data_IF_111619397298
#
_entry.id   IF_111619397298
#
_cell.length_a   1.000
_cell.length_b   1.000
_cell.length_c   1.000
_cell.angle_alpha   90.00
_cell.angle_beta   90.00
_cell.angle_gamma   90.00
#
_symmetry.space_group_name_H-M   'P 1'
#
loop_
_entity.id
_entity.type
_entity.pdbx_description
1 polymer ?
#
# COMPACT_ATOMS: atom_id res chain seq x y z
N UNK A 1 5.51 -6.16 18.92
CA UNK A 1 5.73 -4.99 17.43
C UNK A 1 6.60 -5.69 17.08
N UNK A 2 6.72 -5.93 15.61
CA UNK A 2 7.75 -6.21 15.19
C UNK A 2 9.01 -5.32 15.05
N UNK A 3 10.11 -5.95 15.70
CA UNK A 3 11.84 -4.86 15.75
C UNK A 3 11.99 -3.97 14.70
N UNK A 4 11.38 -4.49 13.46
CA UNK A 4 12.11 -3.92 12.04
C UNK A 4 11.37 -3.26 11.74
N UNK A 5 9.57 -2.69 12.15
CA UNK A 5 8.92 -1.76 12.00
C UNK A 5 9.48 -0.30 12.61
N UNK A 6 9.66 0.95 11.44
CA UNK A 6 9.64 2.11 12.48
C UNK A 6 9.11 3.29 11.28
N UNK A 7 8.79 4.27 12.10
CA UNK A 7 8.14 5.55 11.30
C UNK A 7 9.19 6.03 10.34
N UNK A 8 8.30 6.37 9.28
CA UNK A 8 8.87 7.12 8.13
C UNK A 8 8.96 8.98 8.29
N UNK A 9 9.78 9.67 7.99
CA UNK A 9 9.31 10.96 8.36
C UNK A 9 8.40 11.49 7.30
N UNK A 10 7.09 11.85 7.75
CA UNK A 10 6.38 12.61 6.56
C UNK A 10 6.51 13.20 5.80
N UNK A 11 7.18 14.13 5.54
CA UNK A 11 7.99 14.87 4.23
C UNK A 11 8.67 13.68 3.18
N UNK A 12 9.09 12.47 3.31
CA UNK A 12 9.65 11.40 2.96
C UNK A 12 9.43 10.51 2.47
N UNK A 13 7.63 10.28 3.28
CA UNK A 13 7.05 8.96 2.74
C UNK A 13 6.30 8.89 1.26
N UNK A 14 5.80 9.80 0.51
CA UNK A 14 6.56 9.41 -1.11
C UNK A 14 7.36 8.89 -2.00
N UNK A 15 8.24 8.73 -1.13
CA UNK A 15 9.64 7.69 -1.55
C UNK A 15 9.32 6.47 -1.55
N UNK A 16 8.28 5.90 -0.58
CA UNK A 16 8.03 4.22 -0.60
C UNK A 16 6.79 4.09 -1.86
N UNK A 17 6.35 5.06 -2.56
CA UNK A 17 5.73 4.93 -4.06
C UNK A 17 6.49 4.90 -5.02
N UNK A 18 7.10 6.00 -4.91
CA UNK A 18 7.88 6.50 -6.29
C UNK A 18 8.69 5.55 -6.92
N UNK A 19 8.76 4.31 -6.52
CA UNK A 19 9.31 3.05 -7.75
C UNK A 19 7.67 2.75 -8.59
N UNK A 20 6.52 3.20 -8.24
CA UNK A 20 5.39 2.41 -8.57
C UNK A 20 4.96 1.03 -8.29
N UNK A 21 5.01 0.74 -7.07
CA UNK A 21 5.20 -0.64 -6.94
C UNK A 21 3.09 -1.09 -7.13
N UNK A 22 3.32 -2.08 -7.49
CA UNK A 22 1.24 -2.39 -6.85
C UNK A 22 1.32 -2.38 -5.18
N UNK A 23 0.02 -2.35 -5.12
CA UNK A 23 0.03 -2.16 -3.80
C UNK A 23 -1.32 -2.48 -3.12
N UNK A 24 -1.29 -2.98 -1.58
CA UNK A 24 -2.33 -3.73 -1.01
C UNK A 24 -3.03 -2.53 -0.48
N UNK A 25 -4.68 -2.07 -0.82
CA UNK A 25 -5.46 -1.18 -0.01
C UNK A 25 -6.05 -2.44 0.92
N UNK A 26 -6.43 -1.39 2.04
CA UNK A 26 -6.92 -2.28 3.37
C UNK A 26 -7.43 -0.83 3.72
N UNK A 27 -8.75 -1.55 3.98
CA UNK A 27 -10.19 -0.29 4.90
C UNK A 27 -11.21 -0.97 5.97
N UNK A 28 -11.45 -0.17 7.24
CA UNK A 28 -12.29 -0.89 7.84
C UNK A 28 -13.56 -0.10 8.38
N UNK A 29 -15.05 -0.33 8.63
CA UNK A 29 -15.94 -0.03 8.84
C UNK A 29 -16.88 -0.61 9.44
N UNK A 30 -17.38 -0.28 10.31
CA UNK A 30 -18.51 -1.11 11.04
C UNK A 30 -18.06 -2.05 11.29
N UNK A 31 -16.52 -2.77 11.94
CA UNK A 31 -15.63 -3.77 12.00
C UNK A 31 -15.80 -4.94 11.13
N UNK A 32 -16.04 -4.92 9.85
CA UNK A 32 -15.76 -5.09 9.04
C UNK A 32 -14.48 -4.69 7.84
N UNK A 33 -13.82 -5.80 7.78
CA UNK A 33 -12.39 -5.54 7.34
C UNK A 33 -11.94 -6.00 6.16
N UNK A 34 -11.39 -5.27 4.82
CA UNK A 34 -11.55 -6.25 4.15
C UNK A 34 -9.52 -5.30 3.04
N UNK A 35 -9.10 -6.45 2.27
CA UNK A 35 -7.71 -6.03 1.46
C UNK A 35 -7.99 -6.21 0.15
N UNK A 36 -7.79 -5.64 -0.47
CA UNK A 36 -7.70 -5.06 -2.30
C UNK A 36 -6.14 -5.33 -2.81
N UNK A 37 -5.77 -5.67 -3.77
CA UNK A 37 -4.50 -5.41 -4.87
C UNK A 37 -4.87 -4.11 -5.41
N UNK A 38 -4.08 -3.05 -5.61
CA UNK A 38 -4.44 -1.85 -6.66
C UNK A 38 -2.76 -1.85 -7.35
N UNK A 39 -3.09 -1.54 -8.96
CA UNK A 39 -1.38 -1.71 -9.59
C UNK A 39 -2.02 0.19 -9.94
N UNK A 40 -3.05 0.92 -9.64
CA UNK A 40 -2.82 2.28 -10.23
C UNK A 40 -3.33 2.74 -8.99
N UNK A 41 -2.11 3.25 -8.60
CA UNK A 41 -1.65 3.81 -7.22
C UNK A 41 -0.72 4.72 -7.68
N UNK A 42 -0.60 6.04 -7.40
CA UNK A 42 0.59 7.17 -7.13
C UNK A 42 0.98 8.12 -6.24
N UNK A 43 2.23 8.00 -6.00
CA UNK A 43 2.12 9.62 -5.03
C UNK A 43 1.90 10.98 -6.15
N UNK A 44 1.55 11.88 -5.28
CA UNK A 44 0.56 13.22 -5.82
C UNK A 44 1.51 14.15 -5.40
N UNK A 45 1.95 14.05 -4.15
CA UNK A 45 2.25 15.26 -3.26
C UNK A 45 3.25 15.38 -1.84
N UNK A 46 4.41 15.88 -1.62
CA UNK A 46 5.32 16.00 -0.90
C UNK A 46 4.99 16.07 0.26
N UNK A 47 4.37 17.12 0.74
CA UNK A 47 4.35 18.03 2.21
C UNK A 47 2.56 19.12 1.66
N UNK A 48 2.06 18.34 2.68
CA UNK A 48 2.00 17.31 3.16
C UNK A 48 1.45 16.29 2.26
N UNK A 49 2.20 14.95 2.36
CA UNK A 49 2.02 13.79 1.68
C UNK A 49 0.67 13.80 0.93
N UNK A 50 0.65 13.17 0.19
CA UNK A 50 -0.70 12.74 -0.72
C UNK A 50 -0.24 11.96 -1.46
N UNK A 51 -1.46 10.88 -1.95
CA UNK A 51 -1.59 10.04 -3.05
C UNK A 51 -2.90 9.99 -3.84
N UNK A 52 -2.71 9.16 -5.06
CA UNK A 52 -4.14 8.99 -5.97
C UNK A 52 -3.88 7.44 -5.61
N UNK A 53 -5.20 6.86 -5.97
CA UNK A 53 -5.69 5.15 -6.01
C UNK A 53 -7.01 5.39 -6.69
N UNK A 54 -7.15 4.59 -7.64
CA UNK A 54 -8.42 3.77 -8.47
C UNK A 54 -8.98 2.95 -7.41
N UNK A 55 -10.44 3.00 -7.27
CA UNK A 55 -10.72 2.09 -6.32
C UNK A 55 -12.17 1.80 -7.61
N UNK A 56 -12.51 0.60 -7.97
CA UNK A 56 -13.32 0.53 -8.98
C UNK A 56 -14.99 0.40 -8.15
N UNK A 57 -15.93 0.73 -8.86
CA UNK A 57 -17.26 0.52 -8.14
C UNK A 57 -17.86 -0.77 -7.57
N UNK A 58 -17.06 -1.92 -8.35
CA UNK A 58 -17.75 -3.30 -7.74
C UNK A 58 -16.56 -3.87 -6.85
N UNK A 59 -15.92 -2.91 -6.06
CA UNK A 59 -14.50 -3.03 -5.24
C UNK A 59 -15.63 -3.08 -3.85
N UNK A 60 -15.53 -3.99 -3.06
CA UNK A 60 -16.13 -3.94 -1.45
C UNK A 60 -15.16 -3.25 -0.77
N UNK A 61 -13.65 -3.06 -1.01
CA UNK A 61 -13.25 -1.94 -0.22
C UNK A 61 -13.64 -0.56 -0.85
N UNK A 62 -13.91 -0.46 -2.03
CA UNK A 62 -14.36 0.97 -2.29
C UNK A 62 -15.24 1.68 -1.24
N UNK A 63 -16.49 0.73 -0.64
CA UNK A 63 -17.60 1.28 -0.27
C UNK A 63 -16.82 1.25 1.11
N UNK A 64 -15.80 0.13 2.09
CA UNK A 64 -15.52 0.40 3.42
C UNK A 64 -14.56 2.06 3.59
N UNK A 65 -14.30 1.94 2.16
CA UNK A 65 -13.20 3.62 1.98
C UNK A 65 -14.33 4.62 2.31
N UNK A 66 -15.34 4.59 1.24
CA UNK A 66 -16.25 5.55 1.22
C UNK A 66 -17.34 5.82 2.30
N UNK A 67 -17.14 4.95 3.34
CA UNK A 67 -18.25 4.99 4.71
C UNK A 67 -17.02 5.36 5.98
N UNK A 68 -16.08 5.01 5.38
CA UNK A 68 -15.15 5.25 6.86
C UNK A 68 -14.16 6.70 6.47
N UNK A 69 -13.62 6.85 5.22
CA UNK A 69 -13.21 7.88 4.90
C UNK A 69 -11.86 7.96 5.25
N UNK A 70 -11.23 6.61 6.16
CA UNK A 70 -10.14 5.93 5.65
C UNK A 70 -9.77 5.06 5.67
N UNK A 71 -8.26 4.64 4.99
CA UNK A 71 -7.66 3.49 4.59
C UNK A 71 -6.26 3.33 4.41
N UNK A 72 -5.58 2.48 4.35
CA UNK A 72 -4.03 2.39 4.13
C UNK A 72 -3.91 1.47 3.56
N UNK A 73 -2.75 2.46 2.35
CA UNK A 73 -1.97 1.68 1.12
C UNK A 73 -0.56 0.98 1.97
N UNK A 74 -0.17 -0.29 1.55
CA UNK A 74 0.87 -1.22 2.00
C UNK A 74 1.55 -1.75 0.33
N UNK A 75 3.13 -1.41 0.74
CA UNK A 75 3.73 -2.25 -0.34
C UNK A 75 3.50 -3.71 0.04
N UNK A 76 3.04 -4.33 -0.65
CA UNK A 76 3.56 -6.14 -0.61
C UNK A 76 5.16 -6.49 -1.27
N UNK A 77 5.63 -7.94 -0.74
CA UNK A 77 7.06 -8.10 -0.94
C UNK A 77 6.88 -9.18 -1.96
N UNK A 78 7.69 -10.05 -2.15
CA UNK A 78 7.80 -10.84 -3.08
C UNK A 78 6.91 -12.15 -2.89
N UNK A 79 7.45 -12.21 -1.17
CA UNK A 79 6.49 -13.11 0.00
C UNK A 79 5.46 -13.61 -0.50
N UNK A 80 4.66 -12.28 -0.74
CA UNK A 80 3.39 -11.97 -1.12
C UNK A 80 2.44 -11.96 -1.65
N UNK A 81 3.66 -12.54 -3.10
CA UNK A 81 2.87 -12.52 -4.95
C UNK A 81 1.27 -13.57 -4.66
N UNK A 82 1.44 -14.77 -4.15
CA UNK A 82 0.19 -15.28 -4.29
C UNK A 82 -1.21 -14.39 -3.42
N UNK A 83 -0.74 -14.12 -2.15
CA UNK A 83 -1.62 -13.03 -1.40
C UNK A 83 -2.43 -11.98 -2.02
N UNK A 84 -1.16 -11.39 -2.85
CA UNK A 84 -1.15 -10.22 -3.60
C UNK A 84 -2.55 -10.71 -4.61
N UNK A 85 -1.74 -11.45 -5.23
CA UNK A 85 -2.95 -11.96 -6.60
C UNK A 85 -4.24 -12.46 -6.56
N UNK A 86 -4.37 -13.44 -5.07
CA UNK A 86 -5.77 -13.56 -4.33
C UNK A 86 -6.86 -12.63 -4.10
N UNK A 87 -5.67 -11.52 -3.10
CA UNK A 87 -7.08 -10.46 -2.75
C UNK A 87 -7.25 -9.50 -3.85
N UNK A 88 -6.65 -9.39 -5.11
CA UNK A 88 -7.04 -8.71 -5.89
C UNK A 88 -7.91 -9.72 -7.38
N UNK A 89 -8.31 -10.48 -6.99
CA UNK A 89 -9.37 -11.45 -7.73
C UNK A 89 -10.35 -12.30 -7.14
N UNK A 90 -10.28 -12.21 -5.79
CA UNK A 90 -11.38 -11.91 -5.07
C UNK A 90 -11.98 -11.08 -4.41
N UNK A 91 -13.25 -10.99 -4.32
CA UNK A 91 -13.96 -9.99 -3.19
C UNK A 91 -14.82 -10.25 -2.02
N UNK A 92 -14.63 -9.90 -1.43
CA UNK A 92 -15.44 -9.70 -0.36
C UNK A 92 -17.16 -10.05 -0.12
N UNK A 93 -17.35 -9.15 -1.05
CA UNK A 93 -18.81 -8.90 -1.37
C UNK A 93 -19.45 -10.76 -2.04
N UNK A 94 -18.42 -11.31 -2.73
CA UNK A 94 -18.75 -12.92 -3.16
C UNK A 94 -18.62 -14.16 -2.09
N UNK A 95 -16.74 -13.88 -1.17
CA UNK A 95 -16.30 -14.47 -0.14
C UNK A 95 -15.90 -13.73 0.90
N UNK A 96 -17.34 -13.71 1.96
CA UNK A 96 -16.69 -13.75 3.24
C UNK A 96 -15.32 -13.51 4.29
N UNK A 97 -15.15 -15.09 3.47
CA UNK A 97 -14.12 -15.26 4.30
C UNK A 97 -12.27 -15.13 3.50
N UNK A 98 -12.80 -13.97 3.01
CA UNK A 98 -11.13 -13.96 1.39
C UNK A 98 -9.88 -13.78 2.09
N UNK A 99 -10.15 -12.86 3.00
CA UNK A 99 -9.15 -12.58 4.20
C UNK A 99 -8.27 -13.93 4.19
N UNK A 100 -8.92 -14.86 4.94
CA UNK A 100 -8.55 -15.82 6.01
C UNK A 100 -7.98 -17.17 4.45
N UNK A 101 -8.86 -17.00 3.49
CA UNK A 101 -8.10 -18.04 2.50
C UNK A 101 -6.98 -17.58 1.73
N UNK A 102 -7.25 -16.04 2.32
CA UNK A 102 -5.98 -15.61 1.07
C UNK A 102 -4.75 -15.53 1.71
N UNK A 103 -4.68 -15.71 3.07
CA UNK A 103 -3.50 -15.87 4.07
C UNK A 103 -3.23 -14.19 4.48
N UNK A 104 -4.16 -13.62 4.70
CA UNK A 104 -3.71 -12.20 5.07
C UNK A 104 -3.78 -12.35 6.85
N UNK A 105 -2.69 -11.74 7.42
CA UNK A 105 -2.74 -11.54 8.78
C UNK A 105 -2.73 -9.94 8.69
N UNK A 106 -3.75 -9.49 9.40
CA UNK A 106 -4.14 -8.38 9.59
C UNK A 106 -3.32 -7.99 11.46
N UNK A 107 -3.18 -6.37 11.41
CA UNK A 107 -2.58 -5.88 12.92
C UNK A 107 -2.92 -4.81 12.69
N UNK A 108 -2.67 -4.34 14.10
CA UNK A 108 -2.98 -2.56 14.50
C UNK A 108 -1.82 -2.12 14.76
N UNK A 109 -1.83 -0.66 14.34
CA UNK A 109 -0.77 0.52 14.59
C UNK A 109 -1.46 1.20 15.94
N UNK A 110 -1.10 2.06 17.03
CA UNK A 110 -0.66 2.50 17.54
C UNK A 110 -1.44 3.82 17.38
N UNK A 111 -2.79 4.05 18.21
CA UNK A 111 -2.96 6.36 17.48
C UNK A 111 -4.07 5.92 16.07
N UNK A 112 -3.73 4.44 15.18
CA UNK A 112 -4.78 4.34 14.23
C UNK A 112 -5.82 3.49 14.23
N UNK A 113 -6.78 3.24 14.08
CA UNK A 113 -7.88 2.14 14.02
C UNK A 113 -7.82 2.10 12.42
N UNK A 114 -6.86 0.89 12.11
CA UNK A 114 -7.21 0.75 10.43
C UNK A 114 -6.36 -0.53 10.25
N UNK A 115 -7.00 -1.34 9.50
CA UNK A 115 -6.19 -2.78 9.71
C UNK A 115 -5.00 -2.51 8.69
N UNK A 116 -3.52 -2.83 9.19
CA UNK A 116 -2.58 -3.14 8.48
C UNK A 116 -2.16 -4.90 8.40
N UNK A 117 -1.66 -4.78 6.88
CA UNK A 117 -1.04 -5.70 6.68
C UNK A 117 -0.08 -6.45 6.79
N UNK A 118 0.22 -7.62 7.71
CA UNK A 118 1.50 -7.83 7.84
C UNK A 118 2.47 -8.86 6.91
N UNK A 119 3.56 -8.53 6.85
CA UNK A 119 4.89 -8.62 6.43
C UNK A 119 4.82 -8.22 4.73
N UNK A 120 4.48 -6.60 4.74
CA UNK A 120 4.74 -5.76 3.75
C UNK A 120 5.97 -5.09 4.01
N UNK A 121 6.56 -4.35 3.06
CA UNK A 121 7.64 -3.78 3.72
C UNK A 121 7.17 -2.35 3.70
N UNK A 122 6.61 -1.46 3.85
CA UNK A 122 6.52 0.06 3.96
C UNK A 122 4.10 -0.51 4.09
N UNK A 123 3.63 0.87 4.88
CA UNK A 123 2.44 0.93 4.92
C UNK A 123 2.34 2.63 5.51
N UNK A 124 1.19 3.12 4.50
CA UNK A 124 1.02 4.21 4.20
C UNK A 124 -0.41 4.84 5.14
N UNK A 125 -0.83 5.15 6.28
CA UNK A 125 -2.42 5.44 6.91
C UNK A 125 -2.49 6.88 6.17
N UNK A 126 -3.61 6.57 5.33
CA UNK A 126 -4.30 7.57 4.49
C UNK A 126 -6.15 8.45 5.07
N UNK A 127 -6.33 9.67 5.10
CA UNK A 127 -7.28 9.73 5.15
C UNK A 127 -7.86 10.52 3.76
N UNK A 128 -9.09 9.98 3.53
CA UNK A 128 -9.76 10.38 2.37
C UNK A 128 -9.76 11.98 2.38
N UNK A 129 -9.31 12.45 0.56
CA UNK A 129 -10.06 13.77 0.58
C UNK A 129 -10.99 13.48 -0.50
N UNK A 130 -12.20 14.50 0.03
CA UNK A 130 -13.39 14.07 -0.93
C UNK A 130 -13.64 14.98 -1.83
N UNK A 131 -13.20 14.16 -3.28
CA UNK A 131 -13.31 15.06 -4.12
C UNK A 131 -14.24 13.82 -5.53
N UNK A 132 -15.58 14.67 -5.23
CA UNK A 132 -17.21 13.88 -5.75
C UNK A 132 -16.82 13.59 -6.84
N UNK A 133 -16.87 14.52 -7.95
CA UNK A 133 -16.13 14.58 -9.36
C UNK A 133 -15.76 13.79 -9.94
N UNK A 134 -14.28 13.44 -9.00
CA UNK A 134 -13.31 12.44 -9.30
C UNK A 134 -13.50 10.88 -9.29
N UNK A 135 -14.53 10.47 -8.11
CA UNK A 135 -14.72 9.35 -7.39
C UNK A 135 -15.52 8.80 -8.02
N UNK A 136 -16.58 9.89 -8.81
CA UNK A 136 -18.10 9.57 -9.72
C UNK A 136 -17.58 9.06 -10.65
N UNK A 137 -16.54 9.82 -11.47
CA UNK A 137 -16.01 10.14 -13.17
C UNK A 137 -15.10 9.10 -13.31
N UNK A 138 -14.23 9.34 -12.46
CA UNK A 138 -12.85 8.40 -12.80
C UNK A 138 -12.17 6.88 -11.43
N UNK A 139 -13.33 7.00 -10.62
CA UNK A 139 -13.08 6.02 -9.71
C UNK A 139 -11.80 6.37 -9.08
N UNK A 140 -11.10 7.36 -8.33
CA UNK A 140 -10.39 8.25 -8.60
C UNK A 140 -10.43 8.59 -7.55
N UNK A 141 -9.57 7.99 -6.50
CA UNK A 141 -9.66 8.63 -4.76
C UNK A 141 -8.02 9.39 -4.55
N UNK A 142 -8.04 10.81 -3.90
CA UNK A 142 -7.34 11.01 -3.20
C UNK A 142 -6.92 11.15 -1.67
N UNK A 143 -5.94 10.76 -1.42
CA UNK A 143 -5.72 10.46 0.51
C UNK A 143 -4.82 11.41 0.87
N UNK A 144 -4.75 11.80 1.58
CA UNK A 144 -3.55 12.69 2.35
C UNK A 144 -3.36 11.08 3.58
N UNK A 145 -1.55 11.30 3.85
CA UNK A 145 -1.07 10.29 4.03
C UNK A 145 -0.78 11.09 5.99
N UNK A 146 -1.66 10.58 6.83
CA UNK A 146 -1.02 10.31 7.98
C UNK A 146 -0.01 10.08 9.34
N UNK A 147 -0.03 9.11 8.56
CA UNK A 147 1.08 8.13 9.10
C UNK A 147 2.05 7.55 7.47
N UNK A 148 3.19 6.92 8.20
CA UNK A 148 4.03 6.11 7.79
C UNK A 148 5.40 5.04 8.42
N UNK A 149 5.55 4.20 7.92
CA UNK A 149 6.31 3.05 8.59
C UNK A 149 6.73 2.35 7.48
N UNK A 150 7.90 1.73 7.71
CA UNK A 150 8.60 1.09 7.00
C UNK A 150 9.15 -0.35 7.16
N UNK A 151 9.48 -1.33 7.18
CA UNK A 151 10.45 -2.48 7.23
C UNK A 151 12.15 -2.04 6.91
N UNK A 152 12.73 -1.76 8.28
CA UNK A 152 13.93 -1.38 7.99
C UNK A 152 15.08 -2.15 7.38
N UNK A 153 14.57 -3.74 7.54
CA UNK A 153 15.58 -4.35 6.54
C UNK A 153 15.68 -3.58 5.09
N UNK A 154 15.08 -2.92 4.39
CA UNK A 154 14.56 -2.95 2.96
C UNK A 154 14.51 -1.36 2.99
N UNK A 155 13.87 -0.31 3.51
CA UNK A 155 13.70 0.81 3.32
C UNK A 155 14.11 1.21 5.03
N UNK A 156 15.30 2.42 5.16
CA UNK A 156 15.46 3.30 6.54
C UNK A 156 16.24 4.40 6.02
N UNK A 157 16.34 5.24 6.70
CA UNK A 157 17.06 6.44 6.48
C UNK A 157 16.14 7.31 5.11
N UNK A 158 15.26 7.21 5.22
CA UNK A 158 14.52 7.62 3.69
C UNK A 158 14.71 6.89 2.45
N UNK A 159 15.38 5.95 2.56
CA UNK A 159 15.97 5.23 1.03
C UNK A 159 15.79 3.52 1.07
N UNK A 160 15.80 2.98 0.04
CA UNK A 160 15.19 1.64 -0.42
C UNK A 160 16.63 1.36 -0.34
N UNK A 161 16.75 0.10 0.47
CA UNK A 161 18.23 -0.96 0.06
C UNK A 161 17.65 -2.27 -0.34
N UNK A 162 16.82 -2.39 -1.15
CA UNK A 162 16.32 -3.37 -1.88
C UNK A 162 17.68 -4.38 -2.26
N UNK A 163 19.14 -3.45 -3.14
CA UNK A 163 20.38 -4.70 -3.53
C UNK A 163 20.83 -4.80 -2.15
N UNK A 164 20.59 -4.66 -0.98
CA UNK A 164 21.27 -5.15 0.33
C UNK A 164 20.19 -6.41 1.14
N UNK A 165 19.19 -6.06 0.96
CA UNK A 165 17.99 -6.84 1.70
C UNK A 165 18.00 -7.93 0.85
N UNK A 166 17.14 -9.04 1.75
CA UNK A 166 16.52 -10.51 1.42
C UNK A 166 15.88 -9.98 0.10
N UNK A 167 15.99 -10.95 -1.12
CA UNK A 167 14.92 -10.50 -2.52
C UNK A 167 13.81 -11.05 -2.40
N UNK A 168 13.29 -11.34 -1.57
CA UNK A 168 11.74 -11.73 -1.05
C UNK A 168 11.45 -10.29 -0.55
N UNK A 169 11.91 -9.38 0.25
CA UNK A 169 11.64 -7.98 0.25
C UNK A 169 11.36 -7.05 -0.48
N UNK A 170 11.30 -8.11 -1.77
CA UNK A 170 11.42 -6.38 -3.12
C UNK A 170 10.45 -6.68 -3.69
N UNK A 171 9.60 -5.33 -3.68
CA UNK A 171 7.92 -5.02 -4.66
C UNK A 171 7.99 -5.65 -5.69
N UNK A 172 6.59 -5.93 -5.67
CA UNK A 172 5.78 -5.55 -6.53
C UNK A 172 5.32 -5.21 -8.06
N UNK A 173 5.63 -5.54 -9.01
CA UNK A 173 4.83 -4.37 -10.62
C UNK A 173 3.94 -5.70 -10.99
N UNK A 174 2.85 -5.41 -11.15
CA UNK A 174 1.71 -6.11 -11.82
C UNK A 174 1.89 -5.58 -12.93
N UNK A 175 1.54 -6.65 -14.32
CA UNK A 175 1.57 -6.75 -15.55
C UNK A 175 -0.31 -6.77 -15.99
N UNK A 176 -0.35 -8.42 -16.35
CA UNK A 176 -1.58 -9.19 -16.57
C UNK A 176 -1.52 -10.50 -15.99
N UNK A 177 -3.06 -10.57 -15.65
CA UNK A 177 -3.72 -12.29 -15.63
C UNK A 177 -2.71 -12.25 -13.54
N UNK A 178 -2.14 -13.17 -14.07
CA UNK A 178 -1.28 -13.50 -12.51
C UNK A 178 0.48 -13.08 -12.39
N UNK A 179 0.78 -11.91 -13.96
CA UNK A 179 2.33 -12.16 -13.73
C UNK A 179 2.83 -10.39 -13.12
N UNK A 180 3.91 -10.34 -12.72
CA UNK A 180 4.43 -9.40 -11.96
C UNK A 180 6.08 -10.04 -12.16
N UNK A 181 6.36 -8.35 -12.19
CA UNK A 181 8.11 -8.10 -12.13
C UNK A 181 8.34 -7.83 -10.14
N UNK A 182 9.54 -8.29 -10.12
CA UNK A 182 10.35 -7.90 -8.81
C UNK A 182 11.02 -6.39 -9.22
N UNK A 183 10.66 -5.77 -8.09
CA UNK A 183 11.72 -4.23 -8.38
C UNK A 183 13.05 -5.04 -8.80
N UNK A 184 13.91 -4.43 -9.35
CA UNK A 184 14.81 -4.59 -10.26
C UNK A 184 16.36 -4.15 -9.58
N UNK A 185 17.40 -4.20 -10.51
CA UNK A 185 18.65 -3.69 -10.65
C UNK A 185 18.86 -2.15 -9.95
N UNK A 186 20.05 -1.81 -8.35
CA UNK A 186 19.78 0.15 -8.62
C UNK A 186 20.74 0.50 -9.86
N UNK A 187 20.40 1.65 -10.00
CA UNK A 187 21.21 2.05 -11.08
C UNK A 187 21.44 3.96 -10.71
N UNK A 188 22.07 3.90 -11.07
CA UNK A 188 22.88 5.55 -10.11
C UNK A 188 22.95 6.43 -11.41
N UNK A 189 22.44 7.35 -11.66
CA UNK A 189 23.20 8.30 -12.36
C UNK A 189 23.69 9.87 -12.10
N UNK A 190 24.51 10.33 -12.39
CA UNK A 190 25.19 11.76 -12.01
C UNK A 190 25.92 11.44 -10.85
N UNK A 191 26.58 12.38 -9.80
CA UNK A 191 27.53 12.22 -8.85
C UNK A 191 26.60 12.92 -7.54
N UNK A 192 26.48 12.35 -6.87
CA UNK A 192 25.84 12.10 -5.23
C UNK A 192 26.14 13.70 -5.06
N UNK A 193 25.02 14.96 -5.04
CA UNK A 193 25.23 15.90 -4.40
C UNK A 193 25.32 15.24 -2.75
N UNK A 194 25.91 15.67 -1.42
CA UNK A 194 25.70 15.33 -0.32
C UNK A 194 24.30 15.73 -0.03
N UNK A 195 23.20 14.89 0.13
CA UNK A 195 22.00 15.89 1.16
C UNK A 195 22.33 15.97 2.37
#
# INVERSE_FOLDING_TARGET
MNEHIAPVPLDKAYRLLNHGPTVLVSARHEGVENVMAAAWACALDYAPPKLTVVLDKGAATRALVENSGRFVIQVPTVRQLELTYQVGHRSLAREPDKLEHSGVELFGMPGFDLPFVAGCSAWLACRVLPEPRNEATYDLFIGEVEGAWSDTRVFKDGHWHFEAADPGLRSLHYIAGGFFYAIGEPMQAGETAPE
#
